data_IF_703712737834
#
_entry.id   IF_703712737834
#
_cell.length_a   1.000
_cell.length_b   1.000
_cell.length_c   1.000
_cell.angle_alpha   90.00
_cell.angle_beta   90.00
_cell.angle_gamma   90.00
#
_symmetry.space_group_name_H-M   'P 1'
#
loop_
_entity.id
_entity.type
_entity.pdbx_description
1 polymer ?
#
# COMPACT_ATOMS: atom_id res chain seq x y z
N UNK A 1 3.28 12.67 19.37
CA UNK A 1 3.18 11.61 18.44
C UNK A 1 4.05 10.75 18.17
N UNK A 2 4.25 9.74 19.39
CA UNK A 2 5.27 8.08 18.59
C UNK A 2 6.16 8.35 16.82
N UNK A 3 6.95 8.52 16.69
CA UNK A 3 7.30 8.03 15.27
C UNK A 3 7.68 6.99 14.99
N UNK A 4 7.30 6.51 16.12
CA UNK A 4 8.12 4.85 16.79
C UNK A 4 7.05 3.87 15.66
N UNK A 5 6.91 3.60 14.96
CA UNK A 5 6.35 1.90 14.26
C UNK A 5 7.58 0.95 13.75
N UNK A 6 6.56 0.44 13.00
CA UNK A 6 8.16 -0.58 12.21
C UNK A 6 8.65 0.15 11.16
N UNK A 7 9.80 0.75 11.17
CA UNK A 7 10.58 1.11 10.36
C UNK A 7 10.93 1.03 8.71
N UNK A 8 10.78 -0.28 9.15
CA UNK A 8 11.27 -1.59 7.97
C UNK A 8 9.82 -1.24 6.89
N UNK A 9 9.00 -1.73 7.67
CA UNK A 9 7.59 -1.45 7.05
C UNK A 9 7.12 -0.12 6.06
N UNK A 10 7.17 0.70 7.44
CA UNK A 10 7.66 2.86 6.75
C UNK A 10 8.45 2.44 5.65
N UNK A 11 9.65 2.27 5.67
CA UNK A 11 10.57 2.50 4.83
C UNK A 11 10.20 1.38 3.22
N UNK A 12 9.46 0.50 3.34
CA UNK A 12 9.16 -0.29 2.01
C UNK A 12 7.96 0.71 1.44
N UNK A 13 6.89 0.78 2.35
CA UNK A 13 5.89 1.70 1.85
C UNK A 13 6.08 3.48 0.73
N UNK A 14 7.17 3.32 1.68
CA UNK A 14 7.88 4.72 1.01
C UNK A 14 8.32 4.53 0.13
N UNK A 15 9.23 3.15 -0.53
CA UNK A 15 9.70 3.72 -1.55
C UNK A 15 8.95 2.91 -2.59
N UNK A 16 7.84 2.02 -2.38
CA UNK A 16 6.51 1.82 -2.96
C UNK A 16 5.57 3.03 -3.84
N UNK A 17 5.82 4.14 -3.19
CA UNK A 17 5.29 5.01 -3.12
C UNK A 17 6.15 5.85 -3.96
N UNK A 18 7.10 6.08 -3.61
CA UNK A 18 8.45 7.10 -4.70
C UNK A 18 8.22 6.35 -6.06
N UNK A 19 8.58 4.86 -6.27
CA UNK A 19 8.28 4.35 -7.34
C UNK A 19 7.26 4.35 -8.40
N UNK A 20 5.63 4.19 -7.58
CA UNK A 20 4.57 4.17 -8.11
C UNK A 20 4.55 5.97 -8.80
N UNK A 21 4.90 6.67 -8.17
CA UNK A 21 4.70 8.50 -8.54
C UNK A 21 5.93 8.52 -9.82
N UNK A 22 6.73 7.62 -9.61
CA UNK A 22 7.89 8.26 -11.14
C UNK A 22 7.34 7.04 -12.37
N UNK A 23 6.65 6.11 -12.11
CA UNK A 23 6.28 5.09 -13.35
C UNK A 23 4.92 5.67 -13.68
N UNK A 24 4.32 5.60 -14.64
CA UNK A 24 3.14 6.21 -15.36
C UNK A 24 1.73 4.80 -14.66
N UNK A 25 1.20 5.53 -14.12
CA UNK A 25 0.22 4.61 -13.36
C UNK A 25 -0.93 5.08 -12.47
N UNK A 26 -1.64 3.79 -11.74
CA UNK A 26 -2.86 4.13 -10.80
C UNK A 26 -2.10 4.92 -9.70
N UNK A 27 -0.80 4.67 -9.12
CA UNK A 27 -0.61 5.53 -8.12
C UNK A 27 -0.32 7.03 -8.57
N UNK A 28 0.36 7.25 -9.67
CA UNK A 28 0.61 8.64 -10.06
C UNK A 28 -0.28 9.23 -10.60
N UNK A 29 -1.51 8.89 -11.06
CA UNK A 29 -2.85 9.31 -11.50
C UNK A 29 -3.06 9.51 -9.97
N UNK A 30 -3.46 8.66 -9.04
CA UNK A 30 -3.72 9.14 -7.72
C UNK A 30 -3.14 10.71 -7.11
N UNK A 31 -1.80 10.11 -6.89
CA UNK A 31 -0.67 11.50 -6.34
C UNK A 31 -1.38 12.30 -7.19
N UNK A 32 -1.35 12.72 -8.23
CA UNK A 32 -1.89 13.72 -9.19
C UNK A 32 -3.58 14.56 -8.99
N UNK A 33 -3.90 13.59 -9.05
CA UNK A 33 -5.34 13.80 -8.27
C UNK A 33 -5.62 14.57 -7.13
N UNK A 34 -4.86 14.03 -6.32
CA UNK A 34 -4.70 14.65 -4.79
C UNK A 34 -3.89 16.29 -4.72
N UNK A 35 -2.66 16.41 -5.73
CA UNK A 35 -2.94 18.05 -6.15
C UNK A 35 -3.55 18.33 -6.66
N UNK A 36 -4.08 18.26 -7.71
CA UNK A 36 -5.19 18.93 -8.30
C UNK A 36 -6.53 19.20 -7.08
N UNK A 37 -7.06 18.61 -6.08
CA UNK A 37 -7.61 18.92 -5.16
C UNK A 37 -7.30 19.74 -3.99
N UNK A 38 -6.14 19.95 -3.94
CA UNK A 38 -5.57 21.05 -3.25
C UNK A 38 -4.83 20.49 -1.96
N UNK A 39 -4.44 18.88 -2.07
CA UNK A 39 -3.35 18.96 -1.01
C UNK A 39 -1.94 18.82 -1.37
N UNK A 40 -0.96 19.56 -0.22
CA UNK A 40 0.12 19.41 -0.45
C UNK A 40 0.59 18.48 -0.84
N UNK A 41 1.87 18.42 -1.66
CA UNK A 41 2.78 17.32 -1.93
C UNK A 41 3.16 16.12 -0.54
N UNK A 42 3.46 16.81 0.69
CA UNK A 42 3.66 15.76 2.01
C UNK A 42 2.29 14.71 2.41
N UNK A 43 1.00 15.49 1.70
CA UNK A 43 0.06 15.43 2.25
C UNK A 43 -0.79 13.96 0.81
N UNK A 44 -0.58 14.59 -0.02
CA UNK A 44 -0.51 14.34 -1.38
C UNK A 44 0.01 12.76 -1.32
N UNK A 45 1.55 12.52 -0.89
CA UNK A 45 2.22 11.34 -0.64
C UNK A 45 1.62 10.89 0.89
N UNK A 46 1.87 11.07 1.55
CA UNK A 46 0.89 10.48 3.06
C UNK A 46 -0.46 9.80 2.26
N UNK A 47 -1.31 10.50 1.90
CA UNK A 47 -2.60 9.76 1.08
C UNK A 47 -2.28 8.18 0.04
N UNK A 48 -0.98 8.50 -0.46
CA UNK A 48 -0.60 7.22 -1.09
C UNK A 48 -0.29 6.55 -0.29
N UNK A 49 0.88 6.59 0.54
CA UNK A 49 0.92 5.51 1.41
C UNK A 49 -0.23 4.95 1.98
N UNK A 50 -1.04 5.83 2.72
CA UNK A 50 -1.78 5.17 3.50
C UNK A 50 -2.65 3.77 2.89
N UNK A 51 -2.63 4.29 1.16
CA UNK A 51 -3.95 3.33 0.50
C UNK A 51 -2.99 2.16 0.01
N UNK A 52 -1.66 2.33 -0.25
CA UNK A 52 -0.82 1.31 -0.70
C UNK A 52 -0.39 0.52 0.75
N UNK A 53 -0.70 0.46 2.37
CA UNK A 53 -0.44 0.47 3.24
C UNK A 53 -2.06 -0.80 3.34
N UNK A 54 -2.93 -0.19 3.00
CA UNK A 54 -4.60 -0.95 2.95
C UNK A 54 -4.49 -2.12 1.96
N UNK A 55 -4.20 -1.70 0.59
CA UNK A 55 -4.05 -2.39 -0.29
C UNK A 55 -2.98 -4.17 0.30
N UNK A 56 -1.60 -3.67 0.45
CA UNK A 56 -0.92 -4.72 1.40
C UNK A 56 -1.29 -5.32 1.90
N UNK A 57 -2.15 -4.45 2.85
CA UNK A 57 -2.58 -5.37 4.15
C UNK A 57 -3.77 -6.47 3.60
N UNK A 58 -4.78 -6.02 2.52
CA UNK A 58 -5.63 -6.57 2.47
C UNK A 58 -4.74 -8.19 1.43
N UNK A 59 -3.99 -8.04 0.96
CA UNK A 59 -3.43 -8.73 -0.37
C UNK A 59 -2.51 -10.03 0.87
N UNK A 60 -2.00 -9.46 2.01
CA UNK A 60 -1.24 -10.64 2.80
C UNK A 60 -2.65 -11.38 3.68
N UNK A 61 -3.15 -10.63 4.10
CA UNK A 61 -4.59 -11.32 4.87
C UNK A 61 -5.50 -12.08 3.93
N UNK A 62 -5.31 -11.38 2.60
CA UNK A 62 -6.57 -12.95 1.58
C UNK A 62 -4.83 -13.54 1.70
N UNK A 63 -3.93 -13.92 1.40
CA UNK A 63 -2.61 -14.72 1.51
C UNK A 63 -3.00 -15.76 2.71
N UNK A 64 -2.58 -14.80 3.64
CA UNK A 64 -2.88 -15.47 5.04
C UNK A 64 -4.27 -16.64 5.03
N UNK A 65 -5.37 -16.27 4.47
CA UNK A 65 -6.51 -16.81 4.69
C UNK A 65 -6.23 -18.04 3.94
N UNK A 66 -5.82 -17.48 2.43
CA UNK A 66 -5.55 -19.03 1.39
C UNK A 66 -4.52 -19.92 1.76
N UNK A 67 -3.69 -19.50 2.74
CA UNK A 67 -2.53 -20.34 3.40
C UNK A 67 -3.10 -21.36 4.71
N UNK A 68 -4.11 -20.83 4.77
CA UNK A 68 -4.71 -21.02 6.04
C UNK A 68 -5.67 -22.29 6.06
N UNK A 69 -5.96 -21.85 4.21
CA UNK A 69 -6.77 -23.28 4.03
C UNK A 69 -6.27 -24.47 3.52
N UNK A 70 -6.07 -25.60 4.57
CA UNK A 70 -5.36 -26.63 4.23
C UNK A 70 -5.81 -26.41 3.05
N UNK A 71 -4.97 -27.65 1.89
CA UNK A 71 -5.24 -28.25 0.78
C UNK A 71 -7.02 -29.00 1.47
N UNK A 72 -7.95 -28.33 0.58
CA UNK A 72 -9.05 -29.30 0.68
C UNK A 72 -8.99 -30.19 0.06
N UNK A 73 -9.23 -31.39 1.03
CA UNK A 73 -8.46 -33.02 0.46
C UNK A 73 -8.91 -33.48 -0.66
N UNK A 74 -8.62 -33.76 -1.65
CA UNK A 74 -8.86 -34.39 -3.03
C UNK A 74 -9.78 -35.42 -2.65
N UNK A 75 -11.01 -35.45 -2.87
CA UNK A 75 -12.11 -36.43 -2.21
C UNK A 75 -12.25 -36.91 -2.93
N UNK A 76 -11.73 -38.40 -2.58
CA UNK A 76 -11.48 -39.34 -3.50
C UNK A 76 -12.93 -40.43 -3.74
#
# INVERSE_FOLDING_TARGET
MTRSGNRQLNAALHRIAVTQIRLDGVGQTYYRRRLTTGDSTPEALRCLKRRLARVVYGHLHTDHNNHHKPCQTAAA
#
